data_IF_245280307927
#
_entry.id   IF_245280307927
#
_cell.length_a   1.000
_cell.length_b   1.000
_cell.length_c   1.000
_cell.angle_alpha   90.00
_cell.angle_beta   90.00
_cell.angle_gamma   90.00
#
_symmetry.space_group_name_H-M   'P 1'
#
loop_
_entity.id
_entity.type
_entity.pdbx_description
1 polymer ?
#
# COMPACT_ATOMS: atom_id res chain seq x y z
N UNK A 1 16.77 -20.02 -14.15
CA UNK A 1 15.75 -19.45 -13.27
C UNK A 1 16.26 -18.03 -13.27
N UNK A 2 15.73 -17.13 -13.79
CA UNK A 2 15.83 -15.83 -12.76
C UNK A 2 15.82 -15.83 -11.48
N UNK A 3 17.09 -15.19 -10.49
CA UNK A 3 17.06 -15.04 -9.35
C UNK A 3 16.37 -13.35 -9.29
N UNK A 4 14.41 -13.38 -9.01
CA UNK A 4 14.21 -12.42 -8.76
C UNK A 4 14.57 -11.73 -7.39
N UNK A 5 14.63 -10.28 -7.16
CA UNK A 5 14.88 -9.98 -5.77
C UNK A 5 14.06 -10.22 -4.89
N UNK A 6 14.40 -10.28 -3.75
CA UNK A 6 13.73 -11.19 -2.52
C UNK A 6 13.51 -9.97 -1.25
N UNK A 7 12.39 -9.72 -0.88
CA UNK A 7 12.25 -9.22 0.25
C UNK A 7 12.34 -9.80 1.53
N UNK A 8 13.21 -9.80 2.49
CA UNK A 8 12.23 -11.06 3.72
C UNK A 8 11.40 -10.10 4.10
N UNK A 9 11.44 -8.59 4.29
CA UNK A 9 10.23 -8.36 5.53
C UNK A 9 8.91 -8.74 4.51
N UNK A 10 8.79 -8.94 3.31
CA UNK A 10 7.84 -9.09 2.33
C UNK A 10 7.34 -10.47 2.69
N UNK A 11 8.36 -11.63 2.71
CA UNK A 11 8.21 -12.57 2.86
C UNK A 11 7.71 -12.74 4.32
N UNK A 12 8.06 -12.34 5.42
CA UNK A 12 7.72 -12.50 7.21
C UNK A 12 6.14 -12.34 7.18
N UNK A 13 5.41 -10.77 6.74
CA UNK A 13 4.25 -10.43 6.86
C UNK A 13 3.31 -10.72 5.88
N UNK A 14 3.71 -11.57 4.55
CA UNK A 14 2.24 -11.71 3.36
C UNK A 14 1.60 -12.70 4.19
N UNK A 15 1.34 -13.58 4.97
CA UNK A 15 0.46 -14.14 5.64
C UNK A 15 -0.32 -13.64 6.96
N UNK A 16 0.04 -12.98 7.80
CA UNK A 16 -0.68 -12.13 8.33
C UNK A 16 -1.44 -10.99 7.58
N UNK A 17 -0.72 -10.59 6.92
CA UNK A 17 -1.72 -9.37 5.52
C UNK A 17 -2.56 -9.75 5.51
N UNK A 18 -2.17 -11.42 4.59
CA UNK A 18 -3.60 -11.78 3.54
C UNK A 18 -4.67 -12.54 4.62
N UNK A 19 -4.08 -12.96 5.81
CA UNK A 19 -5.49 -13.11 6.51
C UNK A 19 -6.05 -12.22 7.37
N UNK A 20 -5.43 -10.54 6.85
CA UNK A 20 -6.41 -9.48 7.71
C UNK A 20 -7.03 -9.10 6.11
N UNK A 21 -6.51 -9.07 5.16
CA UNK A 21 -7.29 -9.00 3.79
C UNK A 21 -8.77 -9.48 3.74
N UNK A 22 -8.42 -11.10 3.87
CA UNK A 22 -9.53 -11.72 4.24
C UNK A 22 -10.69 -11.65 4.56
N UNK A 23 -10.79 -10.67 5.72
CA UNK A 23 -11.40 -10.50 6.47
C UNK A 23 -12.70 -8.77 6.54
N UNK A 24 -11.32 -8.17 5.95
CA UNK A 24 -11.53 -6.89 5.48
C UNK A 24 -12.31 -6.69 4.21
N UNK A 25 -11.60 -6.97 3.38
CA UNK A 25 -11.91 -7.03 1.72
C UNK A 25 -13.38 -8.38 0.67
N UNK A 26 -14.60 -7.76 0.69
CA UNK A 26 -15.47 -8.84 0.29
C UNK A 26 -14.88 -9.57 -0.91
N UNK A 27 -15.80 -10.50 -1.21
CA UNK A 27 -15.43 -11.74 -1.73
C UNK A 27 -14.45 -11.48 -3.44
N UNK A 28 -15.07 -10.47 -3.73
CA UNK A 28 -14.33 -10.06 -5.35
C UNK A 28 -14.35 -8.57 -5.21
N UNK A 29 -13.15 -8.02 -6.03
CA UNK A 29 -13.06 -6.52 -6.14
C UNK A 29 -11.41 -6.16 -7.48
N UNK A 30 -11.23 -5.10 -7.33
CA UNK A 30 -9.94 -4.73 -7.93
C UNK A 30 -9.08 -3.90 -7.27
N UNK A 31 -8.14 -4.66 -6.47
CA UNK A 31 -7.39 -3.97 -6.16
C UNK A 31 -6.06 -3.22 -7.14
N UNK A 32 -5.52 -2.19 -6.25
CA UNK A 32 -4.77 -1.42 -6.62
C UNK A 32 -3.40 -1.64 -5.42
N UNK A 33 -2.44 -1.96 -5.79
CA UNK A 33 -0.90 -2.09 -4.85
C UNK A 33 0.25 -0.69 -5.53
N UNK A 34 0.30 0.06 -4.06
CA UNK A 34 1.06 1.36 -4.45
C UNK A 34 2.90 0.34 -3.46
N UNK A 35 3.91 1.11 -4.35
CA UNK A 35 5.20 0.24 -4.20
C UNK A 35 5.18 -1.19 -3.87
N UNK A 36 4.99 -1.85 -5.25
CA UNK A 36 4.82 -2.96 -5.12
C UNK A 36 6.54 -3.89 -4.91
N UNK A 37 7.58 -2.99 -4.73
CA UNK A 37 9.21 -3.14 -4.88
C UNK A 37 9.30 -4.70 -5.57
N UNK A 38 9.20 -5.48 -4.85
CA UNK A 38 9.13 -6.97 -5.06
C UNK A 38 8.74 -7.80 -5.92
N UNK A 39 7.04 -7.47 -5.91
CA UNK A 39 5.87 -7.96 -6.40
C UNK A 39 5.79 -9.35 -5.74
N UNK A 40 6.57 -9.22 -4.40
CA UNK A 40 5.69 -10.73 -3.72
C UNK A 40 4.72 -10.79 -2.68
N UNK A 41 4.24 -9.45 -2.49
CA UNK A 41 2.64 -9.03 -2.28
C UNK A 41 1.80 -9.71 -3.28
N UNK A 42 2.14 -8.84 -4.23
CA UNK A 42 1.27 -8.68 -5.49
C UNK A 42 0.67 -10.29 -5.77
N UNK A 43 1.45 -10.81 -6.00
CA UNK A 43 1.47 -12.41 -6.79
C UNK A 43 1.12 -13.08 -5.23
N UNK A 44 1.44 -13.31 -4.12
CA UNK A 44 1.09 -13.88 -3.39
C UNK A 44 -0.60 -14.20 -2.92
N UNK A 45 -0.89 -12.49 -2.86
CA UNK A 45 -2.52 -12.03 -2.35
C UNK A 45 -3.34 -12.19 -3.26
N UNK A 46 -2.88 -12.07 -5.08
CA UNK A 46 -3.61 -12.54 -6.26
C UNK A 46 -3.75 -14.03 -6.53
N UNK A 47 -2.75 -15.09 -5.66
CA UNK A 47 -2.49 -16.64 -5.95
C UNK A 47 -3.97 -16.59 -4.68
N UNK A 48 -4.39 -15.82 -3.60
CA UNK A 48 -5.26 -16.39 -2.64
C UNK A 48 -6.29 -16.10 -2.64
N UNK A 49 -6.65 -15.02 -3.68
CA UNK A 49 -8.01 -14.51 -3.46
C UNK A 49 -7.94 -14.26 -5.25
N UNK A 50 -8.35 -15.34 -5.85
CA UNK A 50 -8.68 -15.52 -6.99
C UNK A 50 -9.79 -14.69 -8.07
N UNK A 51 -10.76 -14.43 -6.99
CA UNK A 51 -11.35 -13.61 -7.04
C UNK A 51 -11.55 -11.97 -7.56
N UNK A 52 -10.27 -11.32 -7.13
CA UNK A 52 -9.88 -10.45 -7.25
C UNK A 52 -8.94 -10.01 -8.18
N UNK A 53 -8.75 -9.21 -9.04
CA UNK A 53 -8.25 -8.45 -9.84
C UNK A 53 -6.99 -7.45 -9.30
N UNK A 54 -5.81 -7.95 -9.17
CA UNK A 54 -4.11 -7.22 -8.65
C UNK A 54 -3.56 -6.78 -9.58
N UNK A 55 -3.36 -5.27 -9.30
CA UNK A 55 -2.86 -4.57 -10.16
C UNK A 55 -1.74 -3.77 -9.44
N UNK A 56 -0.39 -4.40 -9.56
CA UNK A 56 0.99 -3.89 -8.93
C UNK A 56 1.38 -2.31 -9.56
N UNK A 57 2.09 -1.82 -8.88
CA UNK A 57 2.60 -0.50 -9.31
C UNK A 57 3.91 0.01 -8.66
N UNK A 58 4.58 0.75 -9.30
CA UNK A 58 5.75 1.21 -8.57
C UNK A 58 6.60 2.39 -9.06
N UNK A 59 6.67 3.67 -8.19
CA UNK A 59 7.23 4.88 -8.69
C UNK A 59 8.98 4.20 -9.16
N UNK A 60 9.67 3.58 -8.97
CA UNK A 60 10.84 3.21 -9.55
C UNK A 60 10.67 2.00 -10.39
N UNK A 61 11.10 3.18 -11.94
CA UNK A 61 11.14 2.38 -13.31
C UNK A 61 11.88 1.05 -12.93
N UNK A 62 13.18 0.88 -12.36
CA UNK A 62 14.01 -0.26 -12.23
C UNK A 62 13.33 -1.23 -11.55
N UNK A 63 12.08 -1.19 -10.85
CA UNK A 63 11.82 -2.09 -10.06
C UNK A 63 10.99 -2.94 -10.55
N UNK A 64 9.87 -2.52 -12.19
CA UNK A 64 8.93 -2.53 -12.78
C UNK A 64 9.50 -4.10 -13.56
N UNK A 65 10.89 -3.94 -14.04
CA UNK A 65 10.97 -5.53 -14.70
C UNK A 65 11.32 -7.00 -13.76
N UNK A 66 11.49 -6.33 -12.34
CA UNK A 66 11.97 -7.56 -11.47
C UNK A 66 10.19 -8.02 -11.00
N UNK A 67 9.41 -6.87 -10.68
CA UNK A 67 7.74 -7.23 -10.65
C UNK A 67 7.18 -8.42 -11.99
N UNK A 68 7.54 -7.59 -13.33
CA UNK A 68 6.64 -8.21 -14.44
C UNK A 68 7.30 -9.71 -14.34
N UNK A 69 8.68 -9.97 -14.75
CA UNK A 69 9.16 -11.28 -14.55
C UNK A 69 8.39 -12.39 -13.30
N UNK A 70 8.09 -11.32 -11.88
CA UNK A 70 7.04 -12.03 -10.89
C UNK A 70 6.05 -12.31 -11.41
N UNK A 71 5.20 -11.75 -11.83
CA UNK A 71 4.04 -11.72 -12.69
C UNK A 71 3.68 -12.78 -13.65
N UNK A 72 4.83 -12.96 -14.35
CA UNK A 72 5.13 -14.22 -15.25
C UNK A 72 5.42 -15.68 -14.98
N UNK A 73 5.76 -15.39 -13.62
CA UNK A 73 6.15 -16.61 -13.52
C UNK A 73 5.31 -17.08 -12.75
N UNK A 74 4.42 -16.57 -12.04
CA UNK A 74 3.16 -16.59 -10.76
C UNK A 74 1.65 -17.40 -11.71
N UNK A 75 1.99 -16.73 -13.61
CA UNK A 75 0.89 -17.14 -14.18
C UNK A 75 -0.40 -16.95 -14.01
N UNK A 76 -0.77 -15.89 -13.12
CA UNK A 76 -1.95 -15.60 -12.53
C UNK A 76 -2.55 -14.90 -13.49
N UNK A 77 -4.00 -15.00 -13.92
CA UNK A 77 -4.91 -14.79 -15.27
C UNK A 77 -5.60 -13.14 -14.12
N UNK A 78 -5.12 -13.48 -12.87
CA UNK A 78 -5.86 -12.23 -12.20
C UNK A 78 -5.04 -11.23 -11.63
N UNK A 79 -3.59 -11.28 -12.30
CA UNK A 79 -2.90 -10.59 -11.66
C UNK A 79 -1.98 -9.85 -13.11
N UNK A 80 -2.21 -8.35 -13.01
CA UNK A 80 -2.00 -7.87 -14.03
C UNK A 80 -0.35 -7.77 -14.07
N UNK A 81 0.16 -6.71 -15.42
CA UNK A 81 1.22 -6.45 -15.81
C UNK A 81 1.50 -5.20 -14.72
N UNK A 82 2.69 -4.99 -13.86
CA UNK A 82 3.16 -3.75 -13.26
C UNK A 82 3.04 -2.45 -13.97
N UNK A 83 2.66 -1.55 -13.24
CA UNK A 83 2.54 0.05 -14.32
C UNK A 83 3.31 0.92 -13.01
N UNK A 84 4.41 2.01 -13.80
CA UNK A 84 4.48 2.81 -13.24
C UNK A 84 3.62 3.92 -12.86
N UNK A 85 3.83 4.02 -11.07
CA UNK A 85 3.17 5.20 -10.56
C UNK A 85 3.66 5.73 -9.44
N UNK A 86 4.24 7.01 -9.58
CA UNK A 86 4.56 7.71 -8.28
C UNK A 86 3.22 8.37 -7.73
N UNK A 87 2.96 8.21 -6.53
CA UNK A 87 1.57 8.63 -6.11
C UNK A 87 1.52 10.17 -6.09
N UNK A 88 3.40 10.91 -6.74
CA UNK A 88 2.97 12.27 -6.43
C UNK A 88 2.87 12.44 -7.67
N UNK A 89 2.55 12.03 -8.62
CA UNK A 89 2.56 12.64 -10.28
C UNK A 89 1.29 13.30 -10.32
N UNK A 90 0.67 14.28 -11.06
CA UNK A 90 -0.10 15.00 -10.95
C UNK A 90 -1.50 13.62 -11.81
N UNK A 91 -0.96 12.66 -12.19
CA UNK A 91 -1.43 11.73 -12.57
C UNK A 91 -1.68 9.66 -12.63
N UNK A 92 -2.80 9.05 -12.37
CA UNK A 92 -2.43 8.51 -12.13
C UNK A 92 -2.63 7.22 -13.10
N UNK A 93 -1.81 6.09 -13.50
CA UNK A 93 -0.82 5.77 -13.76
C UNK A 93 0.34 6.92 -13.74
N UNK A 94 1.53 7.18 -13.71
CA UNK A 94 2.48 8.18 -14.21
C UNK A 94 2.62 8.10 -15.54
N UNK A 95 2.66 7.29 -16.16
CA UNK A 95 2.96 6.76 -17.65
C UNK A 95 1.39 5.88 -18.06
N UNK A 96 1.29 6.45 -19.32
CA UNK A 96 0.49 5.48 -20.15
C UNK A 96 -1.01 6.27 -19.92
N UNK A 97 -2.19 5.52 -20.57
CA UNK A 97 -3.29 6.41 -19.95
C UNK A 97 -3.98 6.30 -18.73
N UNK A 98 -4.08 7.67 -18.26
CA UNK A 98 -5.10 7.58 -16.87
C UNK A 98 -6.27 6.49 -16.81
N UNK A 99 -6.15 5.86 -15.11
CA UNK A 99 -7.02 5.53 -14.50
C UNK A 99 -8.53 5.95 -14.96
N UNK A 100 -8.90 7.11 -14.40
CA UNK A 100 -9.47 8.28 -14.72
C UNK A 100 -9.38 8.95 -15.98
N UNK A 101 -10.69 8.65 -17.22
CA UNK A 101 -10.35 9.76 -18.30
C UNK A 101 -11.47 9.88 -18.62
N UNK A 102 -11.41 11.46 -18.84
CA UNK A 102 -12.94 11.95 -19.26
C UNK A 102 -14.04 11.74 -19.96
N UNK A 103 -13.77 10.58 -21.08
CA UNK A 103 -14.50 10.00 -21.96
C UNK A 103 -14.70 8.43 -21.43
N UNK A 104 -14.36 8.05 -20.50
CA UNK A 104 -14.46 6.37 -20.54
C UNK A 104 -14.80 6.16 -18.85
N UNK A 105 -15.61 5.13 -18.67
CA UNK A 105 -15.93 4.66 -17.09
C UNK A 105 -14.31 4.65 -16.36
N UNK A 106 -14.35 5.77 -15.62
CA UNK A 106 -13.33 5.65 -14.71
C UNK A 106 -12.76 4.21 -14.21
N UNK A 107 -11.50 3.68 -14.14
CA UNK A 107 -11.45 2.22 -13.76
C UNK A 107 -11.25 2.87 -11.76
N UNK A 108 -12.24 2.31 -11.19
CA UNK A 108 -12.21 2.26 -9.37
C UNK A 108 -11.67 1.30 -9.40
N UNK A 109 -11.27 1.77 -8.04
CA UNK A 109 -10.66 0.35 -7.33
C UNK A 109 -11.28 0.32 -6.15
N UNK A 110 -11.91 -1.05 -5.60
CA UNK A 110 -12.69 -1.39 -4.37
C UNK A 110 -11.53 -1.62 -3.30
N UNK A 111 -10.15 -2.06 -3.49
CA UNK A 111 -9.39 -1.49 -2.83
C UNK A 111 -8.04 -1.17 -3.20
N UNK A 112 -7.56 -0.24 -2.71
CA UNK A 112 -6.08 0.56 -2.57
C UNK A 112 -4.86 0.18 -1.87
N UNK A 113 -4.04 -0.89 -1.82
CA UNK A 113 -3.15 -0.95 -0.58
C UNK A 113 -1.54 -0.58 -1.00
N UNK A 114 -1.40 -0.18 0.35
CA UNK A 114 0.21 0.51 0.13
C UNK A 114 0.80 -0.41 1.62
N UNK A 115 1.79 -0.93 1.28
CA UNK A 115 2.71 -1.64 2.21
C UNK A 115 3.98 -0.56 2.41
N UNK A 116 4.61 -0.32 3.66
CA UNK A 116 6.02 -0.10 3.94
C UNK A 116 6.61 1.13 3.15
N UNK A 117 5.99 1.79 2.64
CA UNK A 117 6.32 3.11 1.55
C UNK A 117 6.14 4.54 2.92
N UNK A 118 5.16 4.59 3.44
CA UNK A 118 5.31 5.98 4.63
C UNK A 118 6.32 6.00 5.16
N UNK A 119 7.55 5.14 5.99
CA UNK A 119 8.00 5.67 6.81
C UNK A 119 9.53 5.77 5.75
N UNK A 120 9.86 5.25 4.45
CA UNK A 120 11.10 5.41 3.57
C UNK A 120 10.20 6.35 2.67
N UNK A 121 9.60 7.15 2.31
CA UNK A 121 9.08 8.37 1.64
C UNK A 121 9.11 9.58 2.26
N UNK A 122 9.53 11.15 1.63
CA UNK A 122 9.32 12.00 2.41
C UNK A 122 7.75 12.44 2.74
N UNK A 123 7.46 12.96 3.85
CA UNK A 123 6.20 13.38 4.38
C UNK A 123 5.01 13.47 3.22
N UNK A 124 5.33 14.81 1.95
CA UNK A 124 4.24 14.92 0.62
C UNK A 124 3.50 13.60 0.29
N UNK A 125 4.46 12.58 0.57
CA UNK A 125 4.11 11.51 -0.23
C UNK A 125 2.28 10.95 0.64
N UNK A 126 2.80 11.01 1.89
CA UNK A 126 1.39 10.72 2.68
C UNK A 126 -0.32 11.29 2.15
N UNK A 127 -0.12 12.73 1.89
CA UNK A 127 -1.09 13.46 1.51
C UNK A 127 -1.07 13.43 -0.13
N UNK A 128 -0.18 12.76 -1.07
CA UNK A 128 -0.83 12.56 -2.19
C UNK A 128 -1.25 10.92 -2.54
N UNK A 129 -0.70 10.19 -1.37
CA UNK A 129 -1.21 8.92 -1.67
C UNK A 129 -2.80 9.32 -0.97
N UNK A 130 -2.95 9.76 -0.01
CA UNK A 130 -4.22 9.80 0.24
C UNK A 130 -5.50 10.68 -0.45
N UNK A 131 -4.57 11.66 -1.17
CA UNK A 131 -5.50 12.59 -2.31
C UNK A 131 -5.79 11.53 -3.57
N UNK A 132 -4.48 10.59 -4.23
CA UNK A 132 -4.88 9.66 -4.98
C UNK A 132 -5.74 8.40 -4.29
N UNK A 133 -5.78 8.22 -3.52
CA UNK A 133 -6.41 6.89 -3.25
C UNK A 133 -8.42 7.66 -2.94
N UNK A 134 -8.51 9.12 -2.42
CA UNK A 134 -9.98 9.35 -2.30
C UNK A 134 -10.64 9.58 -3.99
N UNK A 135 -9.84 9.71 -4.89
CA UNK A 135 -10.26 10.35 -6.48
C UNK A 135 -10.06 8.33 -7.19
N UNK A 136 -9.39 7.54 -6.82
CA UNK A 136 -9.67 6.34 -7.71
C UNK A 136 -9.92 5.06 -7.21
N UNK A 137 -10.31 5.39 -5.07
CA UNK A 137 -11.23 4.32 -4.74
C UNK A 137 -12.59 4.25 -5.24
N UNK A 138 -13.44 3.20 -5.70
CA UNK A 138 -14.78 3.17 -5.51
C UNK A 138 -15.34 4.14 -4.37
N UNK A 139 -16.45 4.96 -4.82
CA UNK A 139 -16.96 5.75 -4.16
C UNK A 139 -18.14 5.00 -3.10
N UNK A 140 -18.07 5.46 -2.07
CA UNK A 140 -18.83 4.65 -0.44
C UNK A 140 -18.21 3.79 0.01
N UNK A 141 -17.75 2.43 -1.36
CA UNK A 141 -16.85 1.03 -0.64
C UNK A 141 -15.56 1.11 -0.60
N UNK A 142 -15.19 1.29 -1.68
CA UNK A 142 -13.93 1.45 -1.62
C UNK A 142 -12.75 1.87 -0.22
N UNK A 143 -11.58 0.75 -0.06
CA UNK A 143 -10.96 1.17 1.14
C UNK A 143 -8.99 1.32 0.81
N UNK A 144 -8.74 2.35 1.18
CA UNK A 144 -7.40 2.32 1.45
C UNK A 144 -7.04 1.72 2.45
N UNK A 145 -5.54 0.76 1.95
CA UNK A 145 -5.29 -0.26 3.26
C UNK A 145 -4.11 -0.05 3.64
N UNK A 146 -3.08 0.37 4.52
CA UNK A 146 -1.75 1.07 4.87
C UNK A 146 -1.68 -0.13 5.64
N UNK A 147 0.20 -0.49 5.73
CA UNK A 147 0.54 -1.37 6.43
C UNK A 147 2.23 -0.84 7.03
N UNK A 148 2.46 -0.92 8.11
CA UNK A 148 4.04 -0.36 8.57
C UNK A 148 4.18 -0.17 9.81
N UNK A 149 4.86 0.39 10.62
CA UNK A 149 5.23 0.85 11.86
C UNK A 149 4.75 2.10 11.83
N UNK A 150 3.81 2.34 13.08
CA UNK A 150 3.47 3.71 13.04
C UNK A 150 3.98 3.80 14.75
N UNK A 151 3.93 5.73 15.10
CA UNK A 151 3.89 6.30 16.28
C UNK A 151 2.67 6.45 17.14
N UNK A 152 1.74 5.88 18.17
CA UNK A 152 0.44 5.88 18.32
C UNK A 152 0.93 7.12 19.95
N UNK A 153 -0.51 7.25 20.37
CA UNK A 153 -0.17 8.39 21.32
C UNK A 153 -0.06 6.96 22.37
N UNK A 154 0.76 7.31 23.07
CA UNK A 154 1.53 6.26 24.27
C UNK A 154 0.01 6.40 25.37
N UNK A 155 -0.67 7.33 25.45
CA UNK A 155 -1.30 7.66 26.93
C UNK A 155 -2.50 6.97 26.40
N UNK A 156 -2.92 6.29 24.91
CA UNK A 156 -4.05 5.65 24.60
C UNK A 156 -3.43 3.83 24.65
N UNK A 157 -2.38 3.80 23.90
CA UNK A 157 -1.74 2.55 23.46
C UNK A 157 -0.43 1.74 24.32
N UNK A 158 0.15 2.90 25.34
CA UNK A 158 1.49 2.32 26.07
C UNK A 158 2.47 2.88 24.91
N UNK A 159 3.79 2.43 25.46
CA UNK A 159 4.82 2.90 25.49
C UNK A 159 5.23 2.26 24.05
N UNK A 160 5.86 3.21 23.20
CA UNK A 160 6.41 3.23 21.91
C UNK A 160 7.32 1.68 21.95
N UNK A 161 7.27 0.90 21.25
CA UNK A 161 7.75 -0.83 21.44
C UNK A 161 9.65 -0.03 20.98
N UNK A 162 10.41 -0.57 21.75
CA UNK A 162 11.61 -0.37 21.95
C UNK A 162 12.16 -0.58 20.46
N UNK A 163 12.07 -1.34 19.69
CA UNK A 163 12.16 -2.07 18.41
C UNK A 163 11.92 -0.92 16.94
N UNK A 164 10.68 -0.30 17.40
CA UNK A 164 9.98 0.83 16.16
C UNK A 164 11.22 2.27 16.70
N UNK A 165 11.31 2.23 17.92
CA UNK A 165 12.46 3.84 18.22
C UNK A 165 14.21 3.39 17.32
N UNK A 166 14.24 2.20 17.67
CA UNK A 166 15.49 1.68 17.05
C UNK A 166 15.84 1.79 15.24
N UNK A 167 14.52 1.41 14.91
CA UNK A 167 14.35 1.43 13.48
C UNK A 167 13.97 2.64 13.09
N UNK A 168 13.17 3.63 13.91
CA UNK A 168 13.21 5.20 13.67
C UNK A 168 14.58 5.41 13.21
N UNK A 169 15.51 5.70 14.11
CA UNK A 169 16.84 6.40 14.25
C UNK A 169 17.18 5.74 12.83
N UNK A 170 17.69 4.87 12.89
CA UNK A 170 18.55 3.67 11.67
C UNK A 170 17.84 4.48 10.49
N UNK A 171 16.09 4.58 10.14
CA UNK A 171 15.25 5.31 9.10
C UNK A 171 15.80 6.53 8.87
N UNK A 172 16.44 7.51 9.68
CA UNK A 172 16.70 8.60 9.64
C UNK A 172 17.98 8.91 9.63
N UNK A 173 18.86 7.70 9.82
CA UNK A 173 20.61 8.20 9.63
C UNK A 173 20.72 7.66 8.17
N UNK A 174 19.73 6.76 7.42
CA UNK A 174 19.09 6.80 6.03
C UNK A 174 19.41 7.81 5.10
N UNK A 175 18.08 8.81 5.62
CA UNK A 175 17.80 9.46 4.67
C UNK A 175 16.67 10.41 5.99
N UNK A 176 17.08 11.38 6.24
CA UNK A 176 16.38 12.56 6.96
C UNK A 176 15.12 12.93 6.75
N UNK A 177 14.34 12.56 5.82
CA UNK A 177 13.10 12.73 5.37
C UNK A 177 12.23 11.68 5.40
N UNK A 178 13.35 10.64 5.91
CA UNK A 178 12.45 8.73 6.04
C UNK A 178 11.94 9.17 7.77
N UNK A 179 11.44 8.35 8.06
CA UNK A 179 10.86 8.02 9.71
C UNK A 179 9.45 7.30 9.59
N UNK A 180 9.45 7.02 10.83
CA UNK A 180 8.15 6.03 11.50
C UNK A 180 6.97 7.48 11.65
N UNK A 181 5.73 7.15 11.17
CA UNK A 181 5.00 8.44 11.13
C UNK A 181 4.24 7.88 12.33
N UNK A 182 3.36 8.98 13.14
CA UNK A 182 2.66 9.63 13.94
C UNK A 182 1.00 9.03 13.39
N UNK A 183 0.68 8.30 13.49
CA UNK A 183 -0.94 7.25 13.37
C UNK A 183 -2.08 8.76 12.97
N UNK A 184 -1.58 9.60 14.48
CA UNK A 184 -2.69 10.97 14.61
C UNK A 184 -2.38 12.04 13.09
N UNK A 185 -1.20 11.96 12.61
CA UNK A 185 -0.83 12.85 11.40
C UNK A 185 -1.44 12.36 10.49
N UNK A 186 -1.24 10.82 10.12
CA UNK A 186 -1.55 10.07 8.59
C UNK A 186 -3.30 10.44 8.91
N UNK A 187 -3.99 10.12 10.20
CA UNK A 187 -5.42 10.04 10.15
C UNK A 187 -5.50 11.85 9.89
N UNK A 188 -4.98 12.61 9.87
CA UNK A 188 -5.28 14.25 9.77
C UNK A 188 -5.14 14.23 8.27
N UNK A 189 -3.93 13.78 7.15
CA UNK A 189 -4.48 14.24 5.99
C UNK A 189 -5.14 13.28 5.60
N UNK A 190 -5.88 12.29 5.63
CA UNK A 190 -6.89 11.17 5.34
C UNK A 190 -8.28 12.18 5.32
N UNK A 191 -8.08 12.50 6.50
CA UNK A 191 -9.92 13.50 6.67
C UNK A 191 -9.57 14.71 6.07
N UNK A 192 -8.26 15.14 5.65
CA UNK A 192 -8.57 16.24 4.48
C UNK A 192 -9.09 15.84 3.24
N UNK A 193 -9.35 14.10 2.80
CA UNK A 193 -9.25 14.70 1.32
C UNK A 193 -11.31 13.39 1.37
N UNK A 194 -11.50 13.38 2.84
CA UNK A 194 -12.79 13.22 3.24
C UNK A 194 -12.44 11.22 3.40
N UNK A 195 -11.77 10.87 3.72
CA UNK A 195 -11.13 9.40 4.32
C UNK A 195 -11.43 9.10 5.58
N UNK A 196 -12.06 8.89 6.11
CA UNK A 196 -12.11 8.15 7.57
C UNK A 196 -11.39 7.31 8.11
N UNK A 197 -10.06 7.12 8.93
CA UNK A 197 -9.88 5.78 9.81
C UNK A 197 -10.85 4.93 10.05
N UNK A 198 -11.14 3.98 9.54
CA UNK A 198 -12.37 2.66 9.82
C UNK A 198 -12.23 1.46 10.79
N UNK A 199 -10.92 1.00 10.71
CA UNK A 199 -10.28 -0.15 11.61
C UNK A 199 -8.52 -0.06 11.79
N UNK A 200 -8.04 -0.19 12.73
CA UNK A 200 -6.66 -0.17 13.27
C UNK A 200 -6.08 -1.98 13.26
N UNK A 201 -5.55 -2.29 12.86
CA UNK A 201 -5.14 -4.03 13.53
C UNK A 201 -3.68 -4.17 13.94
N UNK A 202 -3.68 -3.96 14.95
CA UNK A 202 -2.00 -5.17 15.33
C UNK A 202 -1.48 -5.87 14.70
N UNK A 203 -0.53 -5.99 14.19
CA UNK A 203 0.52 -6.59 13.10
C UNK A 203 1.66 -7.19 13.82
N UNK A 204 2.13 -8.51 13.30
CA UNK A 204 3.44 -9.00 13.99
C UNK A 204 4.13 -7.95 13.83
N UNK A 205 5.62 -8.29 14.45
CA UNK A 205 6.68 -6.93 14.87
C UNK A 205 6.33 -5.98 14.83
N UNK A 206 5.21 -5.27 15.91
CA UNK A 206 4.69 -4.02 16.51
C UNK A 206 4.49 -3.30 15.00
N UNK A 207 3.50 -3.59 14.34
CA UNK A 207 3.19 -3.03 12.96
C UNK A 207 1.85 -2.58 12.74
N UNK A 208 1.11 -2.23 12.01
CA UNK A 208 -0.15 -1.76 12.48
C UNK A 208 -0.61 -1.80 10.66
N UNK A 209 -1.95 -2.45 10.69
CA UNK A 209 -2.76 -2.39 9.52
C UNK A 209 -4.13 -1.39 9.60
N UNK A 210 -3.88 -0.83 8.77
CA UNK A 210 -4.96 0.56 8.82
C UNK A 210 -6.16 0.63 7.99
N UNK A 211 -6.90 0.96 8.16
CA UNK A 211 -8.21 0.47 6.91
C UNK A 211 -8.92 1.86 6.79
N UNK A 212 -8.70 2.93 5.72
CA UNK A 212 -9.45 4.46 5.71
C UNK A 212 -10.66 3.78 4.31
N UNK A 213 -11.82 4.57 5.23
CA UNK A 213 -13.09 4.64 3.99
C UNK A 213 -13.66 6.20 4.18
N UNK A 214 -14.76 6.01 3.07
CA UNK A 214 -15.02 8.01 2.51
C UNK A 214 -15.77 7.84 4.41
N UNK A 215 -15.92 9.14 4.85
CA UNK A 215 -16.67 9.79 5.75
C UNK A 215 -17.97 9.58 5.82
#
# INVERSE_FOLDING_TARGET
MLNLPHSPAADRNKQPILDALTRILDERGTALEIASGTGQHAAWFAAAMPSWTWQPTDADARSLPAIASRVEQAALPNLRPPLLLDVMAPQWPSQGPAFAQEDKEEEKFDAIYCANMLHIAPWPTCAALMAGAARHLRAGTGVLITYGPYFEDEAQHGPTAPSNLAFNEDLRARDPAWGIRRLDDVVAEARRVGLALRERHAMPANNLLLVFGFS
#
